data_IF_542419482577
#
_entry.id   IF_542419482577
#
_cell.length_a   1.000
_cell.length_b   1.000
_cell.length_c   1.000
_cell.angle_alpha   90.00
_cell.angle_beta   90.00
_cell.angle_gamma   90.00
#
_symmetry.space_group_name_H-M   'P 1'
#
loop_
_entity.id
_entity.type
_entity.pdbx_description
1 polymer ?
#
# COMPACT_ATOMS: atom_id res chain seq x y z
N UNK A 1 -6.74 19.51 -6.75
CA UNK A 1 -6.01 18.18 -6.73
C UNK A 1 -6.99 17.34 -7.18
N UNK A 2 -6.77 16.41 -8.72
CA UNK A 2 -7.88 16.03 -9.34
C UNK A 2 -8.21 14.36 -9.06
N UNK A 3 -9.56 13.94 -8.80
CA UNK A 3 -10.00 12.65 -8.40
C UNK A 3 -8.72 11.26 -9.19
N UNK A 4 -8.89 11.84 -10.34
CA UNK A 4 -8.46 10.90 -11.38
C UNK A 4 -7.14 10.38 -11.30
N UNK A 5 -6.32 11.47 -10.63
CA UNK A 5 -4.78 11.30 -10.21
C UNK A 5 -4.41 10.42 -9.25
N UNK A 6 -5.73 9.27 -8.46
CA UNK A 6 -5.63 8.76 -7.05
C UNK A 6 -6.41 7.05 -8.01
N UNK A 7 -6.90 7.14 -9.12
CA UNK A 7 -7.24 6.02 -9.65
C UNK A 7 -6.00 4.82 -9.60
N UNK A 8 -5.17 4.93 -9.87
CA UNK A 8 -3.97 4.40 -10.17
C UNK A 8 -3.54 3.91 -8.55
N UNK A 9 -3.32 4.79 -7.70
CA UNK A 9 -2.76 4.26 -6.33
C UNK A 9 -3.37 3.53 -5.37
N UNK A 10 -2.02 3.05 -4.89
CA UNK A 10 -1.97 2.07 -3.69
C UNK A 10 -1.74 2.81 -2.44
N UNK A 11 -2.47 2.63 -0.79
CA UNK A 11 -2.01 3.17 0.19
C UNK A 11 -1.68 1.69 1.08
N UNK A 12 -0.32 2.05 1.37
CA UNK A 12 0.52 0.68 1.90
C UNK A 12 0.32 1.67 3.71
N UNK A 13 0.66 0.55 4.61
CA UNK A 13 0.52 1.03 6.23
C UNK A 13 0.72 0.29 7.02
N UNK A 14 1.57 0.64 8.11
CA UNK A 14 2.17 -0.43 9.05
C UNK A 14 3.80 -0.34 8.91
N UNK A 15 4.12 -0.03 7.78
CA UNK A 15 6.02 0.20 7.87
C UNK A 15 6.29 1.01 8.80
N UNK A 16 7.26 1.22 9.54
CA UNK A 16 8.26 1.49 10.80
C UNK A 16 9.32 2.48 10.20
N UNK A 17 9.07 3.62 9.64
CA UNK A 17 9.53 4.90 9.61
C UNK A 17 11.23 4.44 9.97
N UNK A 18 12.51 4.70 9.18
CA UNK A 18 13.79 4.56 9.25
C UNK A 18 14.63 5.97 8.75
N UNK A 19 15.61 6.00 9.19
CA UNK A 19 16.35 7.68 8.96
C UNK A 19 16.93 7.61 7.01
N UNK A 20 17.30 5.46 6.91
CA UNK A 20 17.45 6.22 5.73
C UNK A 20 16.94 5.05 4.61
N UNK A 21 15.80 5.19 4.61
CA UNK A 21 14.73 4.11 4.08
C UNK A 21 14.32 4.59 2.35
N UNK A 22 14.88 3.43 1.41
CA UNK A 22 14.07 3.84 0.12
C UNK A 22 13.51 3.54 0.25
N UNK A 23 11.77 3.77 -0.58
CA UNK A 23 10.94 3.63 -0.36
C UNK A 23 10.65 2.72 -1.72
N UNK A 24 11.37 2.62 -2.68
CA UNK A 24 11.30 1.61 -3.58
C UNK A 24 12.01 0.72 -3.71
N UNK A 25 13.01 0.43 -2.85
CA UNK A 25 13.20 -0.67 -2.45
C UNK A 25 12.57 -1.65 -1.45
N UNK A 26 11.89 -0.96 -0.93
CA UNK A 26 10.96 -1.40 -0.04
C UNK A 26 9.51 -2.07 -0.49
N UNK A 27 9.24 -1.01 -1.47
CA UNK A 27 7.99 -1.68 -2.90
C UNK A 27 9.03 -2.83 -3.33
N UNK A 28 9.76 -3.33 -3.71
CA UNK A 28 10.47 -4.09 -4.33
C UNK A 28 9.98 -5.22 -3.13
N UNK A 29 11.03 -5.32 -2.30
CA UNK A 29 10.72 -6.47 -1.48
C UNK A 29 9.04 -6.84 -1.18
N UNK A 30 8.41 -5.88 -0.58
CA UNK A 30 7.36 -6.59 -0.34
C UNK A 30 6.21 -6.94 -2.40
N UNK A 31 6.90 -6.53 -3.69
CA UNK A 31 6.66 -7.26 -4.14
C UNK A 31 6.64 -8.73 -4.53
N UNK A 32 8.34 -9.15 -4.36
CA UNK A 32 9.07 -9.88 -4.60
C UNK A 32 8.05 -11.24 -3.16
N UNK A 33 7.91 -10.87 -2.27
CA UNK A 33 6.91 -11.53 -1.06
C UNK A 33 5.43 -12.09 -1.68
N UNK A 34 5.07 -11.00 -2.32
CA UNK A 34 3.69 -11.70 -2.62
C UNK A 34 3.85 -11.77 -4.12
N UNK A 35 5.21 -12.16 -4.40
CA UNK A 35 4.69 -12.73 -6.48
C UNK A 35 5.06 -11.79 -7.41
N UNK A 36 4.43 -10.37 -7.37
CA UNK A 36 4.22 -9.43 -8.13
C UNK A 36 5.14 -7.90 -8.01
N UNK A 37 6.70 -9.08 -8.45
CA UNK A 37 7.92 -7.91 -8.31
C UNK A 37 7.62 -6.69 -9.09
N UNK A 38 7.97 -5.18 -8.82
CA UNK A 38 8.07 -4.31 -9.26
C UNK A 38 9.02 -3.35 -10.12
N UNK A 39 9.29 -3.11 -11.49
CA UNK A 39 10.04 -2.72 -11.74
C UNK A 39 9.64 -0.84 -11.76
N UNK A 40 10.67 -0.38 -11.85
CA UNK A 40 10.70 1.43 -11.69
C UNK A 40 10.38 1.84 -12.35
N UNK A 41 10.02 1.33 -13.83
CA UNK A 41 9.42 1.96 -14.91
C UNK A 41 7.70 2.04 -15.10
N UNK A 42 7.00 1.12 -13.83
CA UNK A 42 5.77 0.71 -13.92
C UNK A 42 5.29 1.74 -12.34
N UNK A 43 5.78 2.51 -11.47
CA UNK A 43 5.82 3.69 -10.99
C UNK A 43 5.70 4.84 -11.66
N UNK A 44 5.15 5.83 -11.00
CA UNK A 44 4.27 7.10 -11.60
C UNK A 44 4.85 7.73 -10.22
N UNK A 45 4.91 7.39 -9.13
CA UNK A 45 5.65 8.82 -7.92
C UNK A 45 5.15 7.37 -6.66
N UNK A 46 5.98 7.86 -5.69
CA UNK A 46 5.89 7.24 -4.63
C UNK A 46 6.35 8.09 -3.19
N UNK A 47 5.48 8.24 -2.39
CA UNK A 47 5.85 9.07 -0.98
C UNK A 47 5.21 8.66 0.04
N UNK A 48 5.70 8.92 1.49
CA UNK A 48 4.94 9.07 2.82
C UNK A 48 4.11 9.97 2.73
N UNK A 49 2.80 9.92 3.21
CA UNK A 49 1.78 10.99 3.41
C UNK A 49 1.60 10.75 4.96
N UNK A 50 1.48 12.17 5.79
CA UNK A 50 1.16 11.78 6.62
C UNK A 50 -0.58 11.13 7.29
N UNK A 51 -0.02 10.21 8.25
CA UNK A 51 -1.63 9.40 8.93
C UNK A 51 -2.18 11.29 9.82
N UNK A 52 -3.15 10.89 10.28
CA UNK A 52 -4.36 11.58 11.14
C UNK A 52 -3.96 11.04 12.56
N UNK A 53 -4.02 9.90 12.50
CA UNK A 53 -3.22 9.22 14.34
C UNK A 53 -1.67 9.25 14.28
N UNK A 54 -1.05 10.67 15.11
CA UNK A 54 0.02 10.99 14.80
C UNK A 54 1.24 9.85 15.78
N UNK A 55 0.43 8.75 16.33
CA UNK A 55 1.29 8.08 16.84
C UNK A 55 1.79 6.90 16.10
N UNK A 56 0.97 6.42 14.86
CA UNK A 56 1.18 5.48 13.60
C UNK A 56 2.20 6.30 13.24
N UNK A 57 2.94 5.46 12.45
CA UNK A 57 3.44 5.47 11.40
C UNK A 57 2.89 6.04 10.11
N UNK A 58 3.75 7.06 9.15
CA UNK A 58 3.33 7.30 8.14
C UNK A 58 2.77 6.45 6.98
N UNK A 59 1.88 6.70 5.87
CA UNK A 59 1.84 6.14 5.51
C UNK A 59 2.49 6.17 4.00
N UNK A 60 2.00 5.24 3.33
CA UNK A 60 3.22 5.12 1.80
C UNK A 60 1.84 5.16 0.85
N UNK A 61 2.08 5.97 0.29
CA UNK A 61 1.37 6.04 -1.35
C UNK A 61 2.11 5.94 -2.12
N UNK A 62 1.81 5.09 -3.24
CA UNK A 62 2.50 4.53 -4.44
C UNK A 62 1.15 4.48 -5.56
N UNK A 63 1.79 5.55 -6.78
CA UNK A 63 1.08 5.58 -8.06
C UNK A 63 1.57 5.14 -8.79
N UNK A 64 0.99 4.04 -9.55
CA UNK A 64 1.72 3.29 -10.93
C UNK A 64 0.97 3.81 -12.03
N UNK A 65 1.70 3.29 -12.95
CA UNK A 65 1.61 3.78 -14.25
C UNK A 65 0.25 3.63 -14.81
N UNK A 66 -0.53 2.33 -14.17
CA UNK A 66 -1.81 1.99 -14.93
C UNK A 66 -2.24 1.21 -13.90
N UNK A 67 -4.02 1.19 -14.20
CA UNK A 67 -4.56 0.79 -12.78
C UNK A 67 -4.52 -0.20 -13.12
N UNK A 68 -4.54 -1.27 -14.24
CA UNK A 68 -3.72 -2.61 -14.47
C UNK A 68 -3.09 -3.22 -13.27
N UNK A 69 -1.72 -2.26 -13.52
CA UNK A 69 -1.03 -2.89 -12.16
C UNK A 69 -0.73 -2.63 -11.38
N UNK A 70 -1.66 -2.15 -11.06
CA UNK A 70 -2.01 -1.43 -9.64
C UNK A 70 -3.07 -2.91 -9.07
N UNK A 71 -4.09 -3.11 -9.97
CA UNK A 71 -4.97 -3.86 -9.57
C UNK A 71 -4.52 -5.23 -9.30
N UNK A 72 -3.31 -5.51 -10.15
CA UNK A 72 -2.63 -6.87 -10.03
C UNK A 72 -1.74 -7.37 -9.06
N UNK A 73 -0.96 -5.95 -8.41
CA UNK A 73 -0.18 -5.69 -7.44
C UNK A 73 -1.23 -5.73 -6.50
N UNK A 74 -2.69 -5.12 -5.96
CA UNK A 74 -3.77 -5.16 -5.06
C UNK A 74 -4.20 -6.49 -4.82
N UNK A 75 -4.32 -7.47 -5.96
CA UNK A 75 -5.11 -8.96 -6.00
C UNK A 75 -3.89 -9.71 -5.30
N UNK A 76 -2.34 -9.58 -5.80
CA UNK A 76 -1.57 -10.34 -4.85
C UNK A 76 -1.56 -10.65 -3.51
N UNK A 77 -1.14 -8.99 -3.32
CA UNK A 77 -1.22 -9.08 -1.79
C UNK A 77 -2.64 -9.12 -1.05
N UNK A 78 -3.58 -9.50 -1.22
CA UNK A 78 -4.63 -10.04 -0.93
C UNK A 78 -5.09 -11.31 -0.97
N UNK A 79 -4.44 -12.36 -2.41
CA UNK A 79 -4.00 -13.91 -1.94
C UNK A 79 -3.15 -13.84 -1.47
N UNK A 80 -1.70 -13.29 -1.10
CA UNK A 80 -0.90 -13.70 -0.29
C UNK A 80 -1.64 -14.00 1.07
N UNK A 81 -2.10 -12.78 1.53
CA UNK A 81 -2.63 -12.35 3.10
C UNK A 81 -4.22 -13.23 2.96
N UNK A 82 -4.43 -13.82 2.17
CA UNK A 82 -5.90 -15.21 2.35
C UNK A 82 -4.76 -16.22 2.79
N UNK A 83 -3.57 -16.79 2.29
CA UNK A 83 -3.01 -17.51 2.73
C UNK A 83 -2.33 -17.85 4.18
N UNK A 84 -2.45 -16.62 4.95
CA UNK A 84 -2.11 -16.35 6.70
C UNK A 84 -3.72 -16.97 7.37
N UNK A 85 -2.94 -17.98 7.95
CA UNK A 85 -4.22 -18.95 8.77
C UNK A 85 -4.96 -17.59 9.68
N UNK A 86 -4.46 -16.84 9.80
CA UNK A 86 -5.01 -16.06 10.80
C UNK A 86 -5.65 -14.91 9.94
N UNK A 87 -6.88 -14.49 9.28
CA UNK A 87 -7.26 -13.52 8.46
C UNK A 87 -7.47 -11.73 8.85
N UNK A 88 -7.14 -11.81 10.67
CA UNK A 88 -7.32 -10.78 11.35
C UNK A 88 -6.28 -9.87 11.25
N UNK A 89 -4.71 -10.96 11.14
CA UNK A 89 -3.72 -10.08 10.97
C UNK A 89 -3.33 -9.72 9.69
N UNK A 90 -2.76 -8.91 9.51
CA UNK A 90 -2.01 -8.11 7.82
C UNK A 90 -0.49 -9.00 7.41
N UNK A 91 -0.14 -8.85 6.37
CA UNK A 91 0.72 -9.18 5.96
C UNK A 91 2.03 -9.31 6.54
N UNK A 92 2.75 -10.43 7.38
CA UNK A 92 4.29 -10.32 7.99
C UNK A 92 4.99 -10.75 6.90
N UNK A 93 6.14 -9.80 6.53
CA UNK A 93 7.33 -9.47 5.99
C UNK A 93 8.36 -9.27 6.95
N UNK A 94 9.27 -10.29 6.30
CA UNK A 94 10.38 -10.32 7.42
C UNK A 94 11.47 -8.87 6.84
N UNK A 95 11.84 -8.01 8.07
CA UNK A 95 12.43 -6.61 7.88
C UNK A 95 11.41 -5.72 7.11
N UNK A 96 10.61 -5.40 7.39
CA UNK A 96 9.69 -4.42 6.23
C UNK A 96 8.49 -4.46 7.32
N UNK A 97 7.25 -5.22 7.76
CA UNK A 97 6.38 -5.14 9.08
C UNK A 97 5.82 -6.73 9.25
N UNK A 98 5.73 -6.34 10.51
CA UNK A 98 5.04 -8.05 11.14
C UNK A 98 3.53 -7.89 10.62
N UNK A 99 2.79 -6.36 10.15
CA UNK A 99 1.20 -6.26 9.74
C UNK A 99 0.89 -5.48 8.88
N UNK A 100 1.62 -6.04 8.16
CA UNK A 100 1.48 -4.87 6.45
C UNK A 100 -0.21 -4.72 5.74
N UNK A 101 -0.34 -3.80 5.68
CA UNK A 101 -1.72 -3.47 5.15
C UNK A 101 -1.67 -2.81 4.00
N UNK A 102 -2.29 -3.17 2.95
CA UNK A 102 -2.52 -2.34 1.45
C UNK A 102 -3.79 -2.27 1.07
N UNK A 103 -4.32 -0.98 0.80
CA UNK A 103 -5.38 -0.94 0.09
C UNK A 103 -5.45 -0.07 -0.65
N UNK A 104 -6.48 -0.10 -1.95
CA UNK A 104 -6.72 1.21 -3.15
C UNK A 104 -6.99 2.57 -1.96
N UNK A 105 -6.09 3.43 -2.89
CA UNK A 105 -6.17 5.11 -1.88
C UNK A 105 -7.86 5.55 -2.27
N UNK A 106 -8.60 5.76 -1.48
CA UNK A 106 -10.07 6.06 -1.76
C UNK A 106 -10.50 7.66 -2.63
N UNK A 107 -10.81 7.31 -3.36
CA UNK A 107 -11.52 8.54 -4.51
C UNK A 107 -12.69 8.90 -3.10
N UNK A 108 -12.95 10.08 -3.38
CA UNK A 108 -13.68 10.88 -1.98
C UNK A 108 -15.03 11.00 -2.06
N UNK A 109 -15.46 9.74 -3.18
CA UNK A 109 -17.12 9.89 -2.75
C UNK A 109 -17.06 8.88 -1.80
N UNK A 110 -16.44 8.34 -1.44
CA UNK A 110 -16.80 7.10 -0.35
C UNK A 110 -16.74 7.05 1.14
N UNK A 111 -15.64 8.31 1.46
CA UNK A 111 -15.76 8.84 2.87
C UNK A 111 -16.59 9.62 3.69
N UNK A 112 -17.89 9.74 2.69
CA UNK A 112 -18.84 10.45 3.74
C UNK A 112 -20.16 9.22 4.02
N UNK A 113 -20.12 7.93 3.63
CA UNK A 113 -20.95 7.16 3.97
C UNK A 113 -21.06 5.88 4.96
N UNK A 114 -19.61 6.08 5.69
CA UNK A 114 -19.50 5.25 6.72
C UNK A 114 -19.20 6.15 8.19
N UNK A 115 -19.86 6.86 8.22
CA UNK A 115 -20.05 7.91 9.56
C UNK A 115 -21.58 8.00 9.92
N UNK A 116 -22.30 7.03 9.49
CA UNK A 116 -23.21 6.92 10.34
C UNK A 116 -24.00 5.33 10.27
N UNK A 117 -23.26 4.59 11.93
CA UNK A 117 -24.49 4.07 12.68
C UNK A 117 -24.36 3.79 13.44
#
# INVERSE_FOLDING_TARGET
>A
MNQRDRLNNIKIQNIVETRQENLVTILQKIGDNISSPVDLNTIDSIARVPTVDKEKPKNIIVGFCSKLRRDEFLSAFKTQRMKNTDSRQGLTIEDISENLYINEHPISANTILHREV
#
